data_IF_204492673821
#
_entry.id   IF_204492673821
#
_cell.length_a   1.000
_cell.length_b   1.000
_cell.length_c   1.000
_cell.angle_alpha   90.00
_cell.angle_beta   90.00
_cell.angle_gamma   90.00
#
_symmetry.space_group_name_H-M   'P 1'
#
loop_
_entity.id
_entity.type
_entity.pdbx_description
1 polymer ?
#
# COMPACT_ATOMS: atom_id res chain seq x y z
N UNK A 1 21.17 -39.29 48.22
CA UNK A 1 21.31 -37.84 47.31
C UNK A 1 20.80 -37.74 46.09
N UNK A 2 19.17 -36.93 46.78
CA UNK A 2 17.76 -37.25 46.01
C UNK A 2 17.78 -36.55 44.80
N UNK A 3 17.60 -36.68 43.14
CA UNK A 3 17.71 -35.86 42.53
C UNK A 3 16.03 -35.70 42.21
N UNK A 4 15.45 -34.91 42.35
CA UNK A 4 13.92 -34.11 42.44
C UNK A 4 14.13 -33.50 40.56
N UNK A 5 12.71 -34.01 40.13
CA UNK A 5 12.78 -33.65 38.63
C UNK A 5 11.76 -33.00 38.83
N UNK A 6 12.26 -32.24 38.11
CA UNK A 6 11.32 -30.53 38.10
C UNK A 6 10.48 -30.41 36.56
N UNK A 7 8.91 -31.15 36.24
CA UNK A 7 8.52 -30.88 35.58
C UNK A 7 7.90 -29.92 35.10
N UNK A 8 8.61 -29.05 34.41
CA UNK A 8 8.04 -28.12 33.52
C UNK A 8 6.95 -28.44 32.33
N UNK A 9 6.06 -27.28 33.24
CA UNK A 9 4.43 -26.97 32.77
C UNK A 9 4.76 -26.47 31.24
N UNK A 10 4.03 -26.65 30.86
CA UNK A 10 4.14 -26.33 29.14
C UNK A 10 2.71 -25.22 29.23
N UNK A 11 2.91 -23.83 28.63
CA UNK A 11 1.75 -23.15 28.73
C UNK A 11 0.62 -23.26 27.67
N UNK A 12 -0.69 -23.11 28.01
CA UNK A 12 -1.87 -22.90 27.50
C UNK A 12 -1.46 -22.33 25.74
N UNK A 13 -2.11 -23.18 24.84
CA UNK A 13 -1.92 -22.31 23.46
C UNK A 13 -2.96 -20.78 23.42
N UNK A 14 -2.01 -19.69 22.91
CA UNK A 14 -3.19 -18.47 22.55
C UNK A 14 -4.43 -18.95 21.30
N UNK A 15 -5.48 -18.47 21.98
CA UNK A 15 -6.85 -18.53 21.29
C UNK A 15 -6.08 -17.81 20.11
N UNK A 16 -6.87 -17.82 18.70
CA UNK A 16 -6.69 -17.13 17.70
C UNK A 16 -7.03 -15.95 17.67
N UNK A 17 -6.64 -14.66 17.33
CA UNK A 17 -7.17 -13.46 17.13
C UNK A 17 -7.90 -13.59 16.23
N UNK A 18 -9.29 -12.41 16.61
CA UNK A 18 -10.34 -12.62 15.13
C UNK A 18 -9.27 -11.37 14.10
N UNK A 19 -9.33 -11.31 12.79
CA UNK A 19 -9.27 -10.63 11.77
C UNK A 19 -9.50 -9.15 11.74
N UNK A 20 -8.42 -8.45 12.84
CA UNK A 20 -8.49 -6.76 12.55
C UNK A 20 -9.16 -6.35 11.52
N UNK A 21 -10.98 -5.53 11.55
CA UNK A 21 -11.17 -4.99 10.65
C UNK A 21 -10.87 -3.86 10.78
N UNK A 22 -10.07 -2.78 11.11
CA UNK A 22 -9.37 -1.50 11.11
C UNK A 22 -8.17 -1.73 11.03
N UNK A 23 -7.46 -1.70 10.15
CA UNK A 23 -5.96 -1.64 9.42
C UNK A 23 -5.86 -0.12 9.32
N UNK A 24 -6.44 0.64 9.02
CA UNK A 24 -6.54 2.11 9.15
C UNK A 24 -7.41 3.05 10.12
N UNK A 25 -8.34 2.40 11.04
CA UNK A 25 -9.47 2.94 12.01
C UNK A 25 -9.09 2.75 13.20
N UNK A 26 -7.70 3.29 13.92
CA UNK A 26 -7.19 4.10 15.05
C UNK A 26 -7.38 5.44 15.48
N UNK A 27 -8.07 6.04 15.98
CA UNK A 27 -8.23 7.43 16.63
C UNK A 27 -7.02 7.91 16.96
N UNK A 28 -6.01 7.10 17.57
CA UNK A 28 -4.75 6.72 17.75
C UNK A 28 -3.93 7.45 16.69
N UNK A 29 -4.29 7.65 15.52
CA UNK A 29 -3.26 8.23 14.18
C UNK A 29 -3.18 9.33 14.13
N UNK A 30 -4.77 9.93 14.22
CA UNK A 30 -4.54 11.67 14.48
C UNK A 30 -3.54 12.22 15.36
N UNK A 31 -3.91 12.02 16.92
CA UNK A 31 -3.11 12.41 17.72
C UNK A 31 -1.18 12.07 17.91
N UNK A 32 -0.91 11.33 16.29
CA UNK A 32 0.45 10.98 16.36
C UNK A 32 0.95 11.62 14.82
N UNK A 33 -0.30 12.61 14.27
CA UNK A 33 0.42 13.67 13.05
C UNK A 33 1.57 14.17 13.28
N UNK A 34 2.61 13.75 12.49
CA UNK A 34 3.73 14.62 12.51
C UNK A 34 4.91 13.22 12.98
N UNK A 35 4.22 12.16 13.71
CA UNK A 35 5.46 11.16 14.33
C UNK A 35 5.57 10.17 13.20
N UNK A 36 7.90 10.47 13.38
CA UNK A 36 8.54 8.95 12.51
C UNK A 36 8.90 8.23 13.07
N UNK A 37 8.47 7.09 13.02
CA UNK A 37 8.27 5.78 13.38
C UNK A 37 9.51 4.45 12.62
N UNK A 38 10.46 4.35 13.32
CA UNK A 38 11.31 3.33 12.61
C UNK A 38 10.68 2.09 12.80
N UNK A 39 10.65 1.43 11.45
CA UNK A 39 10.08 0.11 11.55
C UNK A 39 11.14 -1.07 11.24
N UNK A 40 12.08 -0.88 10.57
CA UNK A 40 13.42 -1.35 9.88
C UNK A 40 14.64 -0.70 9.61
N UNK A 41 15.73 -0.66 9.33
CA UNK A 41 16.93 -0.14 8.78
C UNK A 41 16.42 0.71 7.87
N UNK A 42 15.79 0.32 6.83
CA UNK A 42 15.67 1.44 5.83
C UNK A 42 14.11 1.29 5.49
N UNK A 43 13.19 1.44 6.54
CA UNK A 43 11.83 0.84 6.59
C UNK A 43 11.44 2.13 7.80
N UNK A 44 10.16 3.44 7.43
CA UNK A 44 9.68 4.46 8.19
C UNK A 44 8.28 4.65 7.84
N UNK A 45 7.75 4.71 9.07
CA UNK A 45 6.35 5.06 9.16
C UNK A 45 6.09 6.94 9.15
N UNK A 46 5.72 7.87 8.44
CA UNK A 46 5.60 8.68 8.57
C UNK A 46 4.00 9.10 8.65
N UNK A 47 3.45 9.30 9.90
CA UNK A 47 2.27 9.31 10.58
C UNK A 47 1.39 10.78 9.97
N UNK A 48 0.53 10.79 9.75
CA UNK A 48 -0.47 11.76 9.24
C UNK A 48 -0.01 12.66 8.08
N UNK A 49 1.44 12.00 7.41
CA UNK A 49 1.96 12.62 6.66
C UNK A 49 1.36 13.16 5.53
N UNK A 50 0.17 12.63 5.18
CA UNK A 50 -0.56 12.72 3.94
C UNK A 50 -1.78 13.49 3.95
N UNK A 51 -2.27 13.43 5.10
CA UNK A 51 -3.33 14.03 6.09
C UNK A 51 -3.58 15.88 5.22
N UNK A 52 -3.18 16.83 5.12
CA UNK A 52 -2.92 17.97 4.55
C UNK A 52 -3.63 18.00 3.30
N UNK A 53 -3.24 16.51 2.40
CA UNK A 53 -3.33 16.97 0.94
C UNK A 53 -4.56 16.03 0.94
N UNK A 54 -4.71 15.29 1.51
CA UNK A 54 -5.75 13.93 1.30
C UNK A 54 -6.66 14.40 0.09
N UNK A 55 -7.66 15.66 0.64
CA UNK A 55 -8.78 16.07 -0.70
C UNK A 55 -8.27 16.14 -1.52
N UNK A 56 -6.97 16.88 -1.70
CA UNK A 56 -6.77 16.80 -3.48
C UNK A 56 -6.35 15.37 -3.76
N UNK A 57 -5.62 14.43 -2.91
CA UNK A 57 -5.10 13.10 -3.22
C UNK A 57 -6.44 12.12 -3.77
N UNK A 58 -7.91 11.95 -3.27
CA UNK A 58 -9.34 11.90 -3.57
C UNK A 58 -9.63 12.39 -4.84
N UNK A 59 -9.61 13.51 -4.59
CA UNK A 59 -9.91 13.98 -6.17
C UNK A 59 -8.97 13.60 -7.63
N UNK A 60 -8.16 13.74 -7.33
CA UNK A 60 -6.82 13.15 -7.97
C UNK A 60 -7.38 11.58 -8.29
N UNK A 61 -7.58 10.82 -7.70
CA UNK A 61 -8.01 9.75 -7.58
C UNK A 61 -9.30 9.26 -8.31
N UNK A 62 -10.62 10.19 -8.00
CA UNK A 62 -11.39 10.35 -8.83
C UNK A 62 -11.52 10.87 -10.53
N UNK A 63 -10.41 11.69 -11.05
CA UNK A 63 -9.66 11.86 -11.88
C UNK A 63 -9.34 10.69 -12.51
N UNK A 64 -8.64 10.22 -12.18
CA UNK A 64 -8.22 8.58 -12.52
C UNK A 64 -9.04 7.50 -12.97
N UNK A 65 -10.06 7.02 -12.05
CA UNK A 65 -10.96 6.10 -12.19
C UNK A 65 -12.21 6.66 -13.39
N UNK A 66 -11.63 7.70 -13.29
CA UNK A 66 -12.70 8.38 -14.62
C UNK A 66 -11.93 8.01 -16.55
N UNK A 67 -10.52 7.80 -16.39
CA UNK A 67 -10.24 7.60 -17.55
C UNK A 67 -9.45 5.90 -17.58
N UNK A 68 -9.16 5.60 -16.48
CA UNK A 68 -8.84 3.76 -15.99
C UNK A 68 -9.34 3.60 -14.47
N UNK A 69 -10.70 2.98 -14.72
CA UNK A 69 -11.44 2.16 -14.03
C UNK A 69 -10.94 1.49 -13.02
N UNK A 70 -11.46 1.01 -11.71
CA UNK A 70 -11.35 0.11 -11.03
C UNK A 70 -11.19 -1.32 -11.28
N UNK A 71 -11.00 -2.31 -11.01
CA UNK A 71 -11.01 -3.71 -11.56
C UNK A 71 -10.31 -4.47 -10.58
N UNK A 72 -10.83 -5.89 -10.28
CA UNK A 72 -10.20 -6.84 -9.61
C UNK A 72 -9.65 -7.44 -10.89
N UNK A 73 -8.07 -7.44 -10.45
CA UNK A 73 -6.86 -8.13 -11.35
C UNK A 73 -7.35 -9.56 -11.47
N UNK A 74 -6.44 -11.03 -11.87
CA UNK A 74 -6.66 -11.79 -11.46
C UNK A 74 -5.07 -11.97 -11.15
N UNK A 75 -5.14 -13.21 -10.58
CA UNK A 75 -3.83 -13.64 -9.80
C UNK A 75 -3.22 -14.60 -11.38
N UNK A 76 -1.72 -15.10 -11.37
CA UNK A 76 -1.72 -16.00 -12.65
C UNK A 76 -2.66 -17.49 -12.06
N UNK A 77 -2.30 -17.91 -10.90
CA UNK A 77 -3.27 -18.70 -10.37
C UNK A 77 -4.93 -18.91 -10.98
N UNK A 78 -5.34 -17.41 -11.59
CA UNK A 78 -6.76 -18.00 -12.06
C UNK A 78 -7.58 -17.16 -10.86
N UNK A 79 -7.34 -16.69 -9.54
CA UNK A 79 -7.84 -16.32 -8.27
C UNK A 79 -8.09 -14.57 -8.77
N UNK A 80 -9.12 -13.93 -8.29
CA UNK A 80 -9.28 -12.36 -8.75
C UNK A 80 -8.91 -12.11 -6.94
N UNK A 81 -8.00 -10.93 -7.39
CA UNK A 81 -7.43 -10.28 -6.04
C UNK A 81 -8.90 -9.58 -5.55
N UNK A 82 -8.75 -9.21 -4.03
CA UNK A 82 -9.82 -8.95 -3.16
C UNK A 82 -9.32 -7.26 -2.97
N UNK A 83 -8.48 -6.71 -3.61
CA UNK A 83 -8.52 -4.97 -4.08
C UNK A 83 -8.99 -5.21 -5.39
N UNK A 84 -9.32 -3.72 -5.67
CA UNK A 84 -9.63 -3.05 -6.83
C UNK A 84 -8.70 -2.31 -7.31
N UNK A 85 -8.11 -2.15 -8.34
CA UNK A 85 -6.82 -1.66 -8.92
C UNK A 85 -6.91 -0.87 -10.09
N UNK A 86 -6.01 0.27 -10.39
CA UNK A 86 -5.68 1.04 -11.16
C UNK A 86 -4.72 1.74 -11.17
N UNK A 87 -4.02 2.28 -12.08
CA UNK A 87 -3.01 2.91 -11.91
C UNK A 87 -2.77 4.47 -12.09
N UNK A 88 -1.37 5.27 -12.48
CA UNK A 88 -1.10 6.09 -12.97
C UNK A 88 0.23 6.56 -13.55
N UNK A 89 1.08 7.41 -14.24
CA UNK A 89 2.52 7.19 -14.80
C UNK A 89 2.89 6.53 -15.97
N UNK A 90 4.03 6.42 -16.53
CA UNK A 90 4.38 6.04 -17.57
C UNK A 90 4.29 4.52 -17.57
N UNK A 91 4.21 4.01 -16.12
CA UNK A 91 3.88 2.27 -15.98
C UNK A 91 2.46 2.28 -14.86
N UNK A 92 2.18 1.34 -15.01
CA UNK A 92 1.30 0.39 -14.41
C UNK A 92 1.57 -1.13 -14.13
N UNK A 93 1.05 -1.56 -12.98
CA UNK A 93 1.21 -2.75 -12.65
C UNK A 93 -0.11 -3.57 -13.17
N UNK A 94 0.50 -4.79 -13.40
CA UNK A 94 -0.82 -5.72 -13.73
C UNK A 94 -0.29 -6.68 -13.72
N UNK A 95 -1.83 -8.05 -13.25
CA UNK A 95 -1.55 -9.15 -13.05
C UNK A 95 -2.58 -10.03 -14.05
N UNK A 96 -2.37 -10.79 -14.72
CA UNK A 96 -3.17 -11.89 -15.34
C UNK A 96 -2.68 -13.21 -15.71
N UNK A 97 -3.15 -14.26 -16.43
CA UNK A 97 -2.78 -15.59 -16.62
C UNK A 97 -1.08 -15.33 -16.97
N UNK A 98 -0.86 -14.36 -17.69
CA UNK A 98 0.52 -14.37 -18.20
C UNK A 98 1.89 -13.84 -16.81
N UNK A 99 1.35 -13.61 -15.90
CA UNK A 99 2.15 -13.21 -14.48
C UNK A 99 1.72 -11.63 -14.50
N UNK A 100 2.84 -11.06 -13.43
CA UNK A 100 2.80 -9.91 -13.28
C UNK A 100 3.99 -9.25 -13.62
N UNK A 101 3.39 -7.90 -14.10
CA UNK A 101 4.39 -6.91 -14.90
C UNK A 101 4.14 -5.29 -14.61
N UNK A 102 5.10 -5.10 -15.63
CA UNK A 102 4.86 -3.31 -15.36
C UNK A 102 4.46 -3.43 -16.87
N UNK A 103 3.54 -2.34 -17.45
CA UNK A 103 3.32 -1.80 -18.93
C UNK A 103 2.80 -0.88 -19.04
N UNK A 104 2.91 0.22 -20.58
CA UNK A 104 2.92 1.36 -20.17
C UNK A 104 1.32 2.07 -20.68
N UNK A 105 0.24 0.48 -21.24
CA UNK A 105 -0.63 0.65 -21.50
C UNK A 105 -1.69 -0.24 -20.42
N UNK A 106 -3.07 0.07 -20.43
CA UNK A 106 -3.94 -0.27 -19.56
C UNK A 106 -4.54 -1.77 -20.41
N UNK A 107 -4.76 -2.94 -20.11
CA UNK A 107 -4.54 -4.10 -20.71
C UNK A 107 -6.13 -3.86 -21.08
N UNK A 108 -7.19 -2.99 -20.25
CA UNK A 108 -8.79 -3.07 -20.60
C UNK A 108 -9.06 -2.60 -21.59
N UNK A 109 -8.33 -1.29 -21.70
CA UNK A 109 -8.55 -0.14 -22.46
C UNK A 109 -8.25 0.12 -24.13
N UNK A 110 -6.40 -0.62 -24.02
CA UNK A 110 -5.37 -0.40 -25.00
C UNK A 110 -5.08 0.79 -24.96
N UNK A 111 -5.35 1.67 -23.73
CA UNK A 111 -4.71 3.34 -23.67
C UNK A 111 -3.79 3.70 -23.07
N UNK A 112 -2.94 4.40 -23.13
CA UNK A 112 -1.69 4.76 -22.18
C UNK A 112 -2.57 4.78 -20.45
N UNK A 113 -1.62 4.71 -19.57
CA UNK A 113 -1.88 5.22 -18.14
C UNK A 113 -2.46 6.54 -18.01
N UNK A 114 -3.32 7.11 -17.37
CA UNK A 114 -3.44 8.61 -17.09
C UNK A 114 -2.18 8.95 -16.44
N UNK A 115 -1.51 9.96 -16.55
CA UNK A 115 -0.20 10.51 -16.47
C UNK A 115 -0.44 10.94 -14.65
N UNK A 116 0.54 10.20 -13.83
CA UNK A 116 0.97 10.81 -12.71
C UNK A 116 0.45 12.33 -12.05
N UNK A 117 -0.69 11.96 -11.50
CA UNK A 117 -0.95 13.98 -11.11
C UNK A 117 0.34 14.23 -10.05
N UNK A 118 0.75 16.16 -10.56
CA UNK A 118 1.88 16.46 -9.50
C UNK A 118 1.33 16.12 -8.12
N UNK A 119 0.57 16.30 -7.39
CA UNK A 119 0.20 15.88 -5.94
C UNK A 119 0.81 14.56 -5.21
N UNK A 120 0.80 13.61 -6.74
CA UNK A 120 1.00 12.02 -5.88
C UNK A 120 2.76 12.11 -6.29
N UNK A 121 3.07 12.71 -7.32
CA UNK A 121 4.73 13.04 -7.58
C UNK A 121 5.63 13.37 -6.11
N UNK A 122 4.67 14.93 -6.25
CA UNK A 122 5.18 15.78 -4.74
C UNK A 122 5.46 15.15 -3.62
N UNK A 123 4.18 14.31 -3.09
CA UNK A 123 3.83 13.70 -1.82
C UNK A 123 4.42 12.66 -2.28
N UNK A 124 4.94 11.51 -3.11
CA UNK A 124 5.82 10.77 -2.87
C UNK A 124 7.45 11.12 -2.95
N UNK A 125 8.05 12.23 -3.64
CA UNK A 125 9.19 12.46 -3.50
C UNK A 125 9.01 12.92 -1.77
N UNK A 126 9.15 13.97 -1.52
CA UNK A 126 8.79 14.97 -0.29
C UNK A 126 8.97 13.38 0.97
N UNK A 127 8.48 12.32 0.78
CA UNK A 127 8.27 11.45 1.67
C UNK A 127 9.26 10.63 1.68
N UNK A 128 9.59 10.00 0.15
CA UNK A 128 11.03 9.77 0.37
C UNK A 128 12.24 10.11 1.16
N UNK A 129 12.52 11.63 0.35
CA UNK A 129 13.60 12.64 1.06
C UNK A 129 13.49 12.08 2.45
N UNK A 130 12.38 12.54 3.42
CA UNK A 130 12.38 12.59 4.44
C UNK A 130 12.49 11.33 5.33
N UNK A 131 12.46 9.96 4.55
CA UNK A 131 12.75 8.87 4.76
C UNK A 131 14.45 8.53 4.01
N UNK A 132 14.94 9.40 3.84
CA UNK A 132 16.21 9.21 3.38
C UNK A 132 16.38 8.41 2.07
N UNK A 133 15.40 8.77 0.94
CA UNK A 133 15.54 8.33 -0.79
C UNK A 133 15.60 9.55 -1.22
N UNK A 134 16.53 10.55 -1.06
CA UNK A 134 16.58 12.06 -1.73
C UNK A 134 16.30 12.10 -3.51
N UNK A 135 16.50 10.20 -3.92
CA UNK A 135 16.92 10.67 -5.80
C UNK A 135 15.91 9.72 -6.05
N UNK A 136 14.41 9.44 -4.74
CA UNK A 136 13.28 8.71 -5.50
C UNK A 136 12.84 9.39 -6.34
N UNK A 137 12.64 8.97 -8.14
CA UNK A 137 11.76 9.75 -9.14
C UNK A 137 10.78 8.78 -9.31
N UNK A 138 9.23 8.58 -9.03
CA UNK A 138 8.50 7.84 -9.22
C UNK A 138 8.18 7.81 -10.66
N UNK A 139 8.04 6.39 -11.75
CA UNK A 139 7.25 6.50 -12.97
C UNK A 139 5.85 5.60 -13.44
N UNK A 140 5.70 5.02 -11.88
CA UNK A 140 4.74 4.03 -11.70
C UNK A 140 3.32 4.38 -10.19
N UNK A 141 2.44 4.37 -10.41
CA UNK A 141 2.28 4.50 -9.17
C UNK A 141 0.44 3.14 -9.38
N UNK A 142 0.78 2.37 -8.54
CA UNK A 142 -0.66 1.54 -8.10
C UNK A 142 -1.66 1.96 -7.23
N UNK A 143 -3.09 2.31 -7.64
CA UNK A 143 -4.05 2.62 -6.58
C UNK A 143 -4.68 1.27 -6.13
N UNK A 144 -5.38 0.86 -5.14
CA UNK A 144 -5.62 -0.02 -4.52
C UNK A 144 -6.99 0.67 -3.72
N UNK A 145 -8.24 0.07 -4.09
CA UNK A 145 -9.93 0.14 -3.85
C UNK A 145 -9.56 -1.24 -2.81
N UNK A 146 -9.70 -1.37 -1.03
CA UNK A 146 -10.10 -1.62 -0.45
C UNK A 146 -11.54 -2.11 0.30
#
# INVERSE_FOLDING_TARGET
>A
MTRRAHAGGAAPPRAPHPPSTRLFDDETDCARAGARDQLAEQAVVLRGYALARATRLLAAVRIIQSTAPFRFMTTPGGQAMSAAQTNCGDLGWVSDARGYRYVPSDPASGRHWPPMPDTFRTLAREAAATAGFDRYEPDACLINCY
#
